data_IF_920050339948
#
_entry.id   IF_920050339948
#
_cell.length_a   1.000
_cell.length_b   1.000
_cell.length_c   1.000
_cell.angle_alpha   90.00
_cell.angle_beta   90.00
_cell.angle_gamma   90.00
#
_symmetry.space_group_name_H-M   'P 1'
#
loop_
_entity.id
_entity.type
_entity.pdbx_description
1 polymer ?
#
# COMPACT_ATOMS: atom_id res chain seq x y z
N UNK A 1 12.20 16.36 -15.38
CA UNK A 1 13.23 15.52 -15.20
C UNK A 1 14.61 15.52 -14.59
N UNK A 2 15.07 16.70 -16.03
CA UNK A 2 16.41 17.36 -16.41
C UNK A 2 16.33 18.46 -15.10
N UNK A 3 15.27 19.20 -14.98
CA UNK A 3 15.12 20.55 -13.83
C UNK A 3 14.60 20.04 -12.53
N UNK A 4 13.85 19.11 -12.47
CA UNK A 4 13.74 18.66 -11.09
C UNK A 4 15.50 18.55 -10.62
N UNK A 5 15.94 17.15 -10.95
CA UNK A 5 17.35 16.90 -10.34
C UNK A 5 17.80 17.93 -9.94
N UNK A 6 17.84 19.03 -10.62
CA UNK A 6 19.10 19.65 -10.64
C UNK A 6 18.56 20.72 -9.42
N UNK A 7 16.93 21.22 -9.42
CA UNK A 7 16.69 22.15 -8.89
C UNK A 7 16.64 21.59 -7.30
N UNK A 8 15.64 20.29 -7.06
CA UNK A 8 15.34 19.86 -5.68
C UNK A 8 16.67 18.57 -5.48
N UNK A 9 17.38 18.43 -6.18
CA UNK A 9 18.09 16.90 -6.18
C UNK A 9 17.59 15.89 -5.46
N UNK A 10 16.21 15.57 -6.28
CA UNK A 10 15.73 14.24 -6.10
C UNK A 10 14.69 14.73 -6.77
N UNK A 11 14.29 13.34 -7.62
CA UNK A 11 13.32 12.56 -8.97
C UNK A 11 12.36 11.58 -8.29
N UNK A 12 10.65 12.18 -8.51
CA UNK A 12 10.29 10.63 -8.28
C UNK A 12 9.37 10.11 -9.54
N UNK A 13 9.98 8.82 -10.03
CA UNK A 13 9.29 8.24 -10.98
C UNK A 13 7.96 6.98 -11.10
N UNK A 14 7.26 6.73 -11.45
CA UNK A 14 6.15 6.45 -11.65
C UNK A 14 5.52 6.48 -10.25
N UNK A 15 5.49 7.74 -9.46
CA UNK A 15 4.57 8.24 -8.06
C UNK A 15 5.49 7.31 -7.10
N UNK A 16 6.20 6.01 -7.20
CA UNK A 16 6.42 5.42 -6.13
C UNK A 16 8.43 4.90 -6.05
N UNK A 17 8.59 5.16 -6.94
CA UNK A 17 9.87 5.09 -6.68
C UNK A 17 10.80 7.08 -6.59
N UNK A 18 11.70 6.71 -5.89
CA UNK A 18 12.43 8.02 -5.42
C UNK A 18 13.49 8.17 -5.71
N UNK A 19 14.64 8.66 -6.42
CA UNK A 19 16.09 8.80 -6.26
C UNK A 19 16.46 10.02 -6.16
N UNK A 20 18.17 10.38 -5.48
CA UNK A 20 18.36 11.36 -5.39
C UNK A 20 19.68 11.30 -6.43
N UNK A 21 20.55 12.36 -6.17
CA UNK A 21 21.99 12.46 -7.50
C UNK A 21 22.58 11.43 -7.12
N UNK A 22 23.11 10.60 -6.12
CA UNK A 22 24.20 9.77 -5.58
C UNK A 22 23.48 8.77 -6.07
N UNK A 23 22.23 8.55 -6.13
CA UNK A 23 21.98 6.90 -7.13
C UNK A 23 21.94 7.47 -8.69
N UNK A 24 22.24 8.66 -9.10
CA UNK A 24 22.75 8.39 -10.42
C UNK A 24 23.90 7.43 -10.87
N UNK A 25 23.42 6.82 -11.84
CA UNK A 25 24.55 5.93 -12.41
C UNK A 25 25.11 6.72 -14.06
N UNK A 26 25.59 7.51 -13.49
CA UNK A 26 26.50 8.15 -14.37
C UNK A 26 27.13 7.43 -16.02
N UNK A 27 26.48 7.08 -16.76
CA UNK A 27 27.10 6.50 -17.72
C UNK A 27 26.49 7.87 -19.35
N UNK A 28 27.13 8.79 -19.86
CA UNK A 28 26.82 9.50 -20.83
C UNK A 28 27.21 8.55 -21.91
N UNK A 29 25.36 8.08 -22.13
CA UNK A 29 25.40 7.42 -23.92
C UNK A 29 25.22 8.34 -24.82
N UNK A 30 26.18 8.59 -25.44
CA UNK A 30 26.27 9.42 -26.47
C UNK A 30 25.23 8.88 -27.75
N UNK A 31 24.34 9.34 -28.84
CA UNK A 31 23.56 8.94 -29.98
C UNK A 31 22.06 9.05 -29.30
N UNK A 32 21.32 9.79 -29.36
CA UNK A 32 21.35 10.94 -30.26
C UNK A 32 20.05 12.48 -29.98
N UNK A 33 20.84 13.84 -30.89
CA UNK A 33 19.77 14.96 -29.71
C UNK A 33 18.49 14.54 -30.02
N UNK A 34 18.07 14.43 -28.90
CA UNK A 34 16.79 15.38 -28.60
C UNK A 34 16.12 14.19 -27.20
N UNK A 35 16.34 13.30 -27.22
CA UNK A 35 16.01 12.74 -25.18
C UNK A 35 17.18 12.23 -24.40
N UNK A 36 17.73 12.77 -23.48
CA UNK A 36 18.34 12.74 -22.03
C UNK A 36 17.70 11.29 -21.45
N UNK A 37 18.34 10.18 -21.33
CA UNK A 37 18.33 9.20 -21.03
C UNK A 37 18.81 9.23 -19.70
N UNK A 38 18.22 9.23 -18.30
CA UNK A 38 18.90 9.12 -17.25
C UNK A 38 18.92 7.45 -16.65
N UNK A 39 19.76 7.15 -15.95
CA UNK A 39 19.52 5.76 -15.21
C UNK A 39 20.46 5.82 -13.82
N UNK A 40 19.69 5.28 -12.84
CA UNK A 40 19.53 5.24 -11.21
C UNK A 40 19.98 3.69 -10.37
N UNK A 41 20.55 3.57 -9.54
CA UNK A 41 20.82 2.32 -9.14
C UNK A 41 19.71 2.08 -8.19
N UNK A 42 18.99 1.38 -8.91
CA UNK A 42 17.57 0.81 -7.76
C UNK A 42 17.90 -0.12 -6.72
N UNK A 43 19.18 -1.10 -6.48
CA UNK A 43 19.17 -2.14 -5.75
C UNK A 43 20.66 -2.36 -5.81
N UNK A 44 21.29 -2.92 -4.83
CA UNK A 44 22.38 -3.78 -4.44
C UNK A 44 22.12 -5.37 -4.78
N UNK A 45 23.16 -6.11 -5.48
CA UNK A 45 22.47 -7.58 -5.11
C UNK A 45 23.60 -8.45 -4.13
N UNK A 46 23.55 -8.87 -3.05
CA UNK A 46 24.33 -9.21 -2.51
C UNK A 46 23.68 -10.56 -1.72
N UNK A 47 24.74 -11.28 -1.73
CA UNK A 47 24.16 -12.92 -0.49
C UNK A 47 23.02 -13.54 -1.63
N UNK A 48 22.58 -13.49 -2.51
CA UNK A 48 21.70 -14.25 -3.00
C UNK A 48 20.38 -13.26 -2.96
N UNK A 49 20.33 -11.60 -2.80
CA UNK A 49 19.65 -10.83 -2.23
C UNK A 49 19.48 -9.87 -2.87
N UNK A 50 18.53 -9.19 -3.62
CA UNK A 50 18.78 -7.91 -4.05
C UNK A 50 18.04 -6.75 -2.20
N UNK A 51 18.95 -5.82 -2.42
CA UNK A 51 19.19 -5.13 -1.32
C UNK A 51 18.52 -3.48 -1.79
N UNK A 52 17.54 -3.01 -1.51
CA UNK A 52 16.67 -1.88 -1.87
C UNK A 52 17.12 -0.74 -0.92
N UNK A 53 17.36 0.19 -0.81
CA UNK A 53 17.69 1.21 -0.06
C UNK A 53 16.11 1.60 0.28
N UNK A 54 15.50 1.75 1.60
CA UNK A 54 14.05 2.52 1.65
C UNK A 54 13.56 3.82 1.57
N UNK A 55 14.51 4.36 1.23
CA UNK A 55 14.40 5.98 0.46
C UNK A 55 13.94 5.82 -1.02
N UNK A 56 14.62 4.58 -1.42
CA UNK A 56 14.07 4.60 -3.37
C UNK A 56 12.55 4.14 -3.18
N UNK A 57 12.16 3.39 -2.07
CA UNK A 57 10.62 3.37 -1.91
C UNK A 57 9.90 3.90 -1.00
N UNK A 58 10.41 4.85 -0.75
CA UNK A 58 9.62 5.88 0.28
C UNK A 58 9.44 5.21 1.35
N UNK A 59 9.93 4.28 2.21
CA UNK A 59 9.41 3.74 3.05
C UNK A 59 10.75 3.42 4.28
N UNK A 60 10.83 3.72 5.47
CA UNK A 60 11.58 3.76 6.32
C UNK A 60 12.47 2.54 6.50
N UNK A 61 11.97 1.57 6.43
CA UNK A 61 12.76 0.09 6.22
C UNK A 61 13.57 -0.17 4.55
N UNK A 62 15.09 -0.41 4.97
CA UNK A 62 15.38 -1.30 3.74
C UNK A 62 14.34 -2.34 3.40
N UNK A 63 14.66 -3.24 1.60
CA UNK A 63 14.01 -4.10 1.38
C UNK A 63 15.07 -5.30 1.10
N UNK A 64 14.61 -6.33 1.28
CA UNK A 64 15.59 -7.39 0.79
C UNK A 64 14.61 -8.31 -0.22
N UNK A 65 14.90 -8.93 -1.04
CA UNK A 65 13.98 -9.70 -1.47
C UNK A 65 15.36 -10.62 -2.42
N UNK A 66 14.87 -11.79 -2.41
CA UNK A 66 15.38 -13.11 -2.76
C UNK A 66 15.15 -13.10 -4.71
N UNK A 67 16.73 -13.20 -4.85
CA UNK A 67 16.84 -12.76 -6.94
C UNK A 67 16.75 -14.10 -7.24
N UNK A 68 15.95 -15.62 -6.63
CA UNK A 68 15.35 -16.64 -7.29
C UNK A 68 13.69 -16.62 -7.29
N UNK A 69 13.66 -15.86 -6.39
CA UNK A 69 12.02 -16.44 -5.54
C UNK A 69 11.24 -15.69 -6.15
N UNK A 70 11.16 -14.03 -6.48
CA UNK A 70 10.23 -13.08 -6.87
C UNK A 70 10.89 -12.15 -7.86
N UNK A 71 10.50 -12.25 -9.13
CA UNK A 71 10.29 -11.24 -9.79
C UNK A 71 10.70 -10.11 -10.05
N UNK A 72 11.79 -9.40 -10.62
CA UNK A 72 11.92 -7.86 -10.20
C UNK A 72 11.15 -7.03 -11.11
N UNK A 73 9.89 -6.76 -10.93
CA UNK A 73 8.91 -5.70 -11.93
C UNK A 73 8.65 -4.94 -11.18
N UNK A 74 8.02 -3.62 -11.97
CA UNK A 74 7.30 -2.85 -11.58
C UNK A 74 6.15 -3.60 -10.73
N UNK A 75 5.11 -4.34 -10.92
CA UNK A 75 4.12 -4.96 -10.28
C UNK A 75 4.40 -5.51 -8.75
N UNK A 76 5.85 -5.24 -8.99
CA UNK A 76 6.27 -6.15 -7.86
C UNK A 76 6.13 -5.02 -6.06
N UNK A 77 6.43 -4.04 -6.71
CA UNK A 77 6.85 -2.98 -6.17
C UNK A 77 5.48 -1.37 -6.08
N UNK A 78 5.26 -1.76 -6.95
CA UNK A 78 3.99 -0.58 -7.28
C UNK A 78 2.65 -1.03 -7.45
N UNK A 79 1.80 -0.91 -6.90
CA UNK A 79 0.35 -1.54 -7.48
C UNK A 79 -0.45 -0.30 -7.83
N UNK A 80 -1.68 -0.81 -8.32
CA UNK A 80 -2.73 0.19 -9.00
C UNK A 80 -2.76 1.84 -8.55
N UNK A 81 -2.67 2.76 -9.13
CA UNK A 81 -2.47 4.18 -8.98
C UNK A 81 -1.15 4.34 -8.80
N UNK A 82 -0.16 3.67 -8.65
CA UNK A 82 1.02 4.26 -7.93
C UNK A 82 1.42 3.51 -6.48
N UNK A 83 0.88 3.27 -6.03
CA UNK A 83 0.37 2.75 -4.57
C UNK A 83 1.77 1.82 -4.14
N UNK A 84 3.18 2.21 -3.39
CA UNK A 84 3.74 1.45 -3.12
C UNK A 84 3.22 0.48 -2.58
N UNK A 85 3.69 -0.89 -2.52
CA UNK A 85 3.02 -1.54 -1.87
C UNK A 85 4.25 -1.88 -0.64
N UNK A 86 6.02 -1.69 -0.91
CA UNK A 86 6.46 -1.84 0.74
C UNK A 86 6.11 -0.74 1.38
N UNK A 87 5.78 0.16 1.22
CA UNK A 87 5.15 1.63 1.98
C UNK A 87 3.86 0.60 2.82
N UNK A 88 2.86 0.40 2.55
CA UNK A 88 1.99 -0.56 3.04
C UNK A 88 2.35 -1.43 3.97
N UNK A 89 2.94 -2.06 3.98
CA UNK A 89 3.58 -3.67 4.24
C UNK A 89 4.62 -2.47 5.61
N UNK A 90 5.90 -1.70 5.45
CA UNK A 90 6.15 -0.76 6.10
C UNK A 90 5.10 -0.55 7.32
N UNK A 91 4.05 -0.14 7.57
CA UNK A 91 3.02 0.56 7.84
C UNK A 91 2.35 -0.32 8.92
N UNK A 92 2.47 -1.84 8.34
CA UNK A 92 1.89 -2.82 8.74
C UNK A 92 2.56 -3.86 10.05
N UNK A 93 4.35 -3.20 9.49
CA UNK A 93 5.21 -3.93 10.30
C UNK A 93 5.55 -3.24 11.17
N UNK A 94 5.30 -3.56 12.21
CA UNK A 94 5.79 -2.89 13.49
C UNK A 94 7.40 -2.65 14.19
N UNK A 95 7.82 -3.41 13.07
CA UNK A 95 9.38 -4.27 13.55
C UNK A 95 9.96 -3.20 13.23
N UNK A 96 11.02 -2.60 13.92
CA UNK A 96 12.62 -2.23 13.77
C UNK A 96 13.52 -2.70 13.00
N UNK A 97 13.65 -3.45 11.76
CA UNK A 97 14.01 -3.74 10.67
C UNK A 97 14.05 -3.67 9.14
N UNK A 98 15.04 -4.80 8.55
CA UNK A 98 14.91 -4.30 7.35
C UNK A 98 13.62 -5.72 7.05
N UNK A 99 12.85 -4.97 5.55
CA UNK A 99 11.71 -6.35 4.83
C UNK A 99 12.23 -6.87 3.81
N UNK A 100 12.28 -8.42 4.58
CA UNK A 100 13.16 -9.61 4.02
C UNK A 100 11.63 -10.19 3.41
N UNK A 101 12.37 -10.61 2.00
CA UNK A 101 11.11 -11.27 1.27
C UNK A 101 11.71 -12.36 0.72
N UNK A 102 11.31 -13.80 1.25
CA UNK A 102 11.84 -15.03 0.43
C UNK A 102 13.22 -15.49 0.83
N UNK A 103 13.44 -16.77 0.16
CA UNK A 103 14.93 -16.81 0.71
C UNK A 103 14.61 -17.58 2.37
N UNK A 104 15.80 -17.53 3.11
CA UNK A 104 15.27 -18.60 4.44
C UNK A 104 16.00 -18.10 5.56
N UNK A 105 16.16 -16.41 5.52
CA UNK A 105 16.30 -15.74 6.47
C UNK A 105 15.27 -15.44 7.65
N UNK A 106 15.46 -15.68 9.13
CA UNK A 106 14.79 -15.59 9.87
C UNK A 106 13.46 -13.94 9.89
N UNK A 107 12.39 -14.36 9.63
CA UNK A 107 11.67 -13.27 9.61
C UNK A 107 10.84 -12.62 8.47
N UNK A 108 11.35 -13.52 7.20
CA UNK A 108 11.07 -13.37 5.77
C UNK A 108 9.61 -13.65 5.61
N UNK A 109 9.31 -12.62 4.94
CA UNK A 109 7.85 -12.96 4.19
C UNK A 109 8.14 -14.10 3.25
N UNK A 110 7.32 -14.89 3.60
CA UNK A 110 7.60 -16.32 2.25
C UNK A 110 7.34 -15.60 1.05
N UNK A 111 7.51 -16.21 -0.35
CA UNK A 111 7.60 -15.49 -1.52
C UNK A 111 6.11 -15.96 -1.69
N UNK A 112 5.51 -17.19 -1.31
CA UNK A 112 3.78 -17.74 -1.80
C UNK A 112 3.18 -16.73 -0.56
N UNK A 113 3.27 -16.33 0.27
CA UNK A 113 2.60 -14.98 0.86
C UNK A 113 2.73 -13.86 0.32
N UNK A 114 3.88 -13.26 0.12
CA UNK A 114 4.19 -12.34 -0.65
C UNK A 114 3.56 -12.31 -2.02
N UNK A 115 3.13 -13.55 -2.87
CA UNK A 115 2.52 -13.20 -4.61
C UNK A 115 0.88 -13.29 -4.12
N UNK A 116 0.09 -13.69 -3.13
CA UNK A 116 -0.72 -13.93 -2.58
C UNK A 116 -0.71 -12.37 -1.97
N UNK A 117 -0.27 -11.29 -0.76
CA UNK A 117 -0.29 -10.25 -0.84
C UNK A 117 -0.56 -9.64 -2.10
N UNK A 118 0.23 -9.45 -3.25
CA UNK A 118 0.20 -9.09 -4.16
C UNK A 118 -1.22 -9.10 -4.92
N UNK A 119 -1.59 -10.39 -4.87
CA UNK A 119 -3.07 -10.52 -5.80
C UNK A 119 -4.11 -10.20 -4.68
N UNK A 120 -4.01 -9.44 -3.81
CA UNK A 120 -5.09 -9.42 -2.70
C UNK A 120 -5.05 -7.41 -2.83
N UNK A 121 -4.16 -7.20 -3.32
CA UNK A 121 -3.82 -5.29 -3.59
C UNK A 121 -5.38 -4.80 -4.46
N UNK A 122 -6.02 -4.54 -3.48
CA UNK A 122 -7.33 -3.63 -4.12
C UNK A 122 -7.20 -2.78 -5.39
N UNK A 123 -7.81 -3.21 -6.36
CA UNK A 123 -7.76 -2.67 -8.12
C UNK A 123 -8.65 -1.08 -7.29
N UNK A 124 -7.79 -0.33 -8.48
CA UNK A 124 -8.64 0.95 -8.99
C UNK A 124 -10.07 1.00 -8.80
N UNK A 125 -10.68 0.27 -9.54
CA UNK A 125 -12.32 -0.04 -8.93
C UNK A 125 -12.66 -0.09 -7.62
N UNK A 126 -12.31 -0.87 -7.20
CA UNK A 126 -12.46 -1.44 -5.88
C UNK A 126 -12.14 -0.35 -4.48
N UNK A 127 -11.10 0.33 -5.01
CA UNK A 127 -11.11 1.69 -3.82
C UNK A 127 -11.45 2.93 -4.40
N UNK A 128 -12.34 3.29 -5.39
CA UNK A 128 -13.32 3.89 -5.22
C UNK A 128 -14.52 3.14 -4.68
N UNK A 129 -14.81 2.40 -4.95
CA UNK A 129 -16.43 1.72 -4.74
C UNK A 129 -16.45 2.06 -3.19
N UNK A 130 -15.07 1.62 -2.73
CA UNK A 130 -14.90 2.01 -1.11
C UNK A 130 -15.35 3.13 -0.65
N UNK A 131 -14.47 3.99 -1.07
CA UNK A 131 -14.04 5.27 -0.68
C UNK A 131 -16.04 6.09 -1.02
N UNK A 132 -16.47 6.00 -2.48
CA UNK A 132 -17.83 6.30 -2.29
C UNK A 132 -18.63 5.80 -1.44
N UNK A 133 -18.62 4.16 -1.06
CA UNK A 133 -19.83 3.93 0.17
C UNK A 133 -19.08 4.07 1.44
N UNK A 134 -18.40 4.45 1.84
CA UNK A 134 -17.81 5.71 2.90
C UNK A 134 -18.07 6.91 2.86
N UNK A 135 -17.85 7.95 1.76
CA UNK A 135 -18.69 8.70 1.68
C UNK A 135 -20.27 8.97 2.12
N UNK A 136 -20.74 8.11 1.53
CA UNK A 136 -22.32 7.83 1.20
C UNK A 136 -22.84 7.61 2.63
N UNK A 137 -22.24 6.61 3.60
CA UNK A 137 -22.28 6.54 4.40
C UNK A 137 -22.49 7.20 5.96
N UNK A 138 -21.22 8.52 5.31
CA UNK A 138 -21.38 9.69 6.38
C UNK A 138 -21.96 10.76 5.94
N UNK A 139 -22.70 11.14 4.78
CA UNK A 139 -23.41 12.05 4.34
C UNK A 139 -25.02 11.26 4.57
N UNK A 140 -25.40 9.92 4.07
CA UNK A 140 -26.69 9.58 4.82
C UNK A 140 -26.95 9.81 6.28
N UNK A 141 -25.72 9.20 6.93
CA UNK A 141 -25.88 9.53 8.63
C UNK A 141 -26.49 10.78 8.57
N UNK A 142 -25.91 11.82 8.25
CA UNK A 142 -26.43 13.17 8.21
C UNK A 142 -27.87 13.51 8.22
N UNK A 143 -27.97 13.22 6.34
CA UNK A 143 -29.03 14.09 6.01
C UNK A 143 -30.26 12.94 6.10
N UNK A 144 -30.19 11.77 6.86
CA UNK A 144 -31.50 11.09 7.75
C UNK A 144 -31.72 11.38 8.68
N UNK A 145 -30.79 12.73 9.54
CA UNK A 145 -31.37 14.10 10.03
C UNK A 145 -31.94 15.18 9.69
N UNK A 146 -32.02 15.20 8.54
CA UNK A 146 -32.34 16.46 8.06
C UNK A 146 -33.36 16.66 6.74
N UNK A 147 -34.97 15.99 6.93
CA UNK A 147 -36.06 16.21 5.85
C UNK A 147 -35.47 16.50 4.59
N UNK A 148 -35.41 17.66 4.29
CA UNK A 148 -35.36 17.82 2.65
C UNK A 148 -34.30 17.32 1.92
N UNK A 149 -33.04 16.85 2.78
CA UNK A 149 -31.70 16.43 2.43
C UNK A 149 -31.60 14.88 1.57
N UNK A 150 -32.13 14.25 2.88
CA UNK A 150 -32.34 13.15 2.46
C UNK A 150 -33.29 13.03 1.20
N UNK A 151 -34.53 13.37 0.46
CA UNK A 151 -34.66 13.26 -0.48
C UNK A 151 -33.91 13.16 -2.27
N UNK A 152 -33.19 14.51 -1.78
CA UNK A 152 -32.45 14.68 -2.62
C UNK A 152 -31.16 13.41 -2.71
N UNK A 153 -30.37 13.01 -1.61
CA UNK A 153 -29.48 11.73 -2.11
C UNK A 153 -30.26 10.75 -2.06
N UNK A 154 -31.49 10.05 -1.78
CA UNK A 154 -32.55 9.04 -2.41
C UNK A 154 -32.55 9.42 -3.67
N UNK A 155 -32.45 10.24 -4.26
CA UNK A 155 -32.56 10.45 -5.86
C UNK A 155 -30.56 10.26 -6.32
N UNK A 156 -30.51 10.76 -6.06
CA UNK A 156 -28.76 10.35 -6.59
C UNK A 156 -28.71 8.85 -6.16
N UNK A 157 -29.13 8.22 -5.31
CA UNK A 157 -28.74 6.69 -4.82
C UNK A 157 -30.15 5.92 -5.91
N UNK A 158 -31.00 6.35 -6.07
CA UNK A 158 -31.66 5.39 -7.49
C UNK A 158 -31.09 5.90 -8.68
N UNK A 159 -30.64 7.28 -9.24
CA UNK A 159 -29.65 7.27 -10.21
C UNK A 159 -28.76 6.66 -10.28
N UNK A 160 -28.09 6.76 -9.66
CA UNK A 160 -26.66 5.92 -9.39
C UNK A 160 -26.69 4.14 -10.03
N UNK A 161 -28.04 3.40 -8.96
CA UNK A 161 -28.62 2.18 -8.75
C UNK A 161 -28.71 1.83 -10.11
N UNK A 162 -29.43 2.57 -11.16
CA UNK A 162 -29.53 2.73 -12.48
C UNK A 162 -28.62 2.55 -13.75
N UNK A 163 -27.71 2.90 -13.10
CA UNK A 163 -26.21 3.43 -14.09
C UNK A 163 -24.92 1.97 -13.57
N UNK A 164 -25.23 1.61 -12.49
CA UNK A 164 -24.66 -0.07 -12.16
C UNK A 164 -24.91 -1.12 -12.98
N UNK A 165 -24.49 -1.52 -14.14
CA UNK A 165 -24.65 -2.70 -14.63
C UNK A 165 -24.17 -3.42 -13.50
N UNK A 166 -24.85 -4.27 -13.39
CA UNK A 166 -24.78 -5.96 -12.42
C UNK A 166 -22.99 -6.44 -12.02
N UNK A 167 -22.58 -5.40 -11.24
CA UNK A 167 -21.55 -5.64 -10.90
C UNK A 167 -21.60 -5.85 -9.01
N UNK A 168 -22.42 -6.92 -8.61
CA UNK A 168 -22.36 -7.68 -7.23
C UNK A 168 -20.97 -6.99 -6.76
N UNK A 169 -21.29 -6.02 -5.97
CA UNK A 169 -20.32 -5.43 -5.28
C UNK A 169 -19.20 -6.68 -4.15
N UNK A 170 -17.92 -6.19 -4.53
CA UNK A 170 -17.09 -7.23 -3.53
C UNK A 170 -17.26 -6.56 -1.97
N UNK A 171 -18.12 -6.70 -1.80
CA UNK A 171 -18.32 -5.93 -0.09
C UNK A 171 -18.19 -7.06 0.46
N UNK A 172 -18.15 -8.46 0.05
CA UNK A 172 -17.92 -9.59 0.80
C UNK A 172 -16.49 -9.34 1.36
N UNK A 173 -15.76 -9.26 0.52
CA UNK A 173 -14.34 -9.50 0.96
C UNK A 173 -13.70 -8.17 1.81
N UNK A 174 -14.19 -7.11 1.55
CA UNK A 174 -14.28 -5.87 2.27
C UNK A 174 -14.83 -5.75 3.83
N UNK A 175 -16.40 -6.27 3.57
CA UNK A 175 -17.17 -6.55 5.37
C UNK A 175 -16.30 -7.88 6.32
N UNK A 176 -15.37 -8.87 5.22
CA UNK A 176 -14.98 -9.89 6.03
C UNK A 176 -13.54 -9.16 6.54
N UNK A 177 -12.83 -8.34 5.98
CA UNK A 177 -11.59 -7.32 6.22
C UNK A 177 -11.88 -6.46 7.68
N UNK A 178 -13.36 -5.75 7.47
CA UNK A 178 -13.68 -5.59 8.45
C UNK A 178 -14.42 -5.93 9.85
N UNK A 179 -14.95 -7.22 9.27
CA UNK A 179 -14.87 -8.13 10.57
C UNK A 179 -13.85 -8.83 11.55
N UNK A 180 -13.02 -9.09 10.61
CA UNK A 180 -11.56 -9.44 10.82
C UNK A 180 -10.85 -8.21 11.77
N UNK A 181 -10.88 -7.15 11.29
CA UNK A 181 -10.27 -5.92 12.39
C UNK A 181 -11.52 -5.94 13.61
N UNK A 182 -12.77 -5.62 13.62
CA UNK A 182 -13.47 -5.49 14.77
C UNK A 182 -13.32 -7.19 15.22
N UNK A 183 -13.02 -8.24 15.03
CA UNK A 183 -12.56 -9.87 15.90
C UNK A 183 -11.34 -9.25 16.45
N UNK A 184 -10.46 -9.13 15.94
CA UNK A 184 -8.88 -8.21 16.64
C UNK A 184 -8.87 -7.71 18.22
N UNK A 185 -9.69 -6.38 17.14
CA UNK A 185 -10.17 -5.48 18.93
C UNK A 185 -10.80 -6.42 19.71
N UNK A 186 -11.79 -7.11 19.64
CA UNK A 186 -12.28 -7.42 20.30
C UNK A 186 -11.60 -8.60 21.57
N UNK A 187 -10.97 -8.89 20.60
CA UNK A 187 -9.85 -9.74 21.52
C UNK A 187 -8.71 -9.67 22.44
N UNK A 188 -8.23 -8.05 21.48
CA UNK A 188 -7.54 -7.16 22.24
C UNK A 188 -7.89 -7.03 23.72
N UNK A 189 -9.00 -6.08 23.56
CA UNK A 189 -9.97 -5.58 24.82
C UNK A 189 -10.40 -6.60 25.75
N UNK A 190 -10.60 -7.53 25.21
CA UNK A 190 -10.88 -8.65 26.00
C UNK A 190 -9.89 -9.48 26.93
N UNK A 191 -8.69 -9.61 26.09
CA UNK A 191 -7.36 -9.97 26.65
C UNK A 191 -6.75 -8.78 27.88
N UNK A 192 -6.91 -7.26 27.49
CA UNK A 192 -6.72 -5.97 28.56
C UNK A 192 -7.69 -6.45 29.81
N UNK A 193 -8.61 -6.68 29.45
CA UNK A 193 -9.90 -6.53 30.58
C UNK A 193 -9.31 -8.39 31.20
N UNK A 194 -9.29 -9.27 30.85
CA UNK A 194 -8.79 -10.44 31.82
C UNK A 194 -7.28 -10.23 32.23
N UNK A 195 -6.82 -9.31 31.86
CA UNK A 195 -5.07 -8.74 32.32
C UNK A 195 -5.40 -7.91 33.77
N UNK A 196 -5.98 -6.79 33.65
CA UNK A 196 -6.65 -6.16 34.32
C UNK A 196 -7.09 -6.38 35.51
N UNK A 197 -8.38 -7.54 35.89
CA UNK A 197 -9.10 -8.24 36.82
C UNK A 197 -7.70 -9.35 37.41
N UNK A 198 -6.76 -9.17 37.01
CA UNK A 198 -5.54 -9.88 37.64
C UNK A 198 -4.85 -9.25 38.70
N UNK A 199 -4.92 -7.76 38.47
CA UNK A 199 -4.06 -6.81 38.76
C UNK A 199 -4.88 -6.17 39.95
N UNK A 200 -6.51 -6.51 40.38
CA UNK A 200 -6.89 -5.86 41.38
C UNK A 200 -7.18 -6.14 42.56
N UNK A 201 -6.54 -7.00 43.25
CA UNK A 201 -6.37 -7.71 44.64
C UNK A 201 -4.91 -7.91 45.18
N UNK A 202 -4.27 -7.24 45.45
CA UNK A 202 -3.49 -7.14 46.66
C UNK A 202 -3.56 -5.56 47.04
N UNK A 203 -3.96 -5.23 47.72
CA UNK A 203 -3.88 -4.28 48.91
C UNK A 203 -5.33 -5.16 49.97
#
# INVERSE_FOLDING_TARGET
MSDELKEKGEVTVSRAFTFVTRDLLNRRSKRTDEDSIYRFRFAKREAGYFRIPGCVLVCQHDVLISSKEVSFERNTFVAERGVGIFRRVARVMEADGEIVVGGDRAGTIPSAVFRELLSKFPSSIKLDQYASARAETIIGEYLTNTSDAREKYERYLNRRASDVHDTQLPHTELIEAKIGKYQLLREMISGWLASSVSYSEKN
#
